data_IF_065917720483
#
_entry.id   IF_065917720483
#
_cell.length_a   1.000
_cell.length_b   1.000
_cell.length_c   1.000
_cell.angle_alpha   90.00
_cell.angle_beta   90.00
_cell.angle_gamma   90.00
#
_symmetry.space_group_name_H-M   'P 1'
#
loop_
_entity.id
_entity.type
_entity.pdbx_description
1 polymer ?
#
# COMPACT_ATOMS: atom_id res chain seq x y z
N UNK A 1 -3.00 -14.71 10.65
CA UNK A 1 -3.45 -15.46 9.46
C UNK A 1 -3.82 -14.04 8.28
N UNK A 2 -4.95 -13.87 9.14
CA UNK A 2 -6.30 -12.56 8.36
C UNK A 2 -5.21 -10.89 7.93
N UNK A 3 -4.47 -10.72 8.82
CA UNK A 3 -3.43 -9.65 8.40
C UNK A 3 -2.53 -9.32 7.57
N UNK A 4 -1.77 -10.14 7.70
CA UNK A 4 -0.52 -11.14 6.53
C UNK A 4 -1.22 -11.47 5.02
N UNK A 5 -2.33 -12.19 5.26
CA UNK A 5 -2.94 -12.31 3.90
C UNK A 5 -3.43 -10.93 2.99
N UNK A 6 -4.03 -10.16 3.92
CA UNK A 6 -4.98 -8.51 3.43
C UNK A 6 -3.36 -7.74 3.14
N UNK A 7 -2.58 -7.20 3.86
CA UNK A 7 -1.49 -7.02 3.71
C UNK A 7 -0.82 -7.56 1.41
N UNK A 8 -0.60 -8.91 1.82
CA UNK A 8 0.13 -9.20 0.42
C UNK A 8 -1.38 -9.09 -0.77
N UNK A 9 -2.24 -9.01 -0.74
CA UNK A 9 -3.10 -8.57 -1.23
C UNK A 9 -2.89 -7.14 -1.77
N UNK A 10 -3.15 -6.14 -0.95
CA UNK A 10 -2.72 -4.79 -0.88
C UNK A 10 -1.44 -4.52 -1.64
N UNK A 11 -0.19 -5.07 -1.66
CA UNK A 11 0.71 -5.07 -2.11
C UNK A 11 0.76 -5.46 -3.40
N UNK A 12 0.18 -6.53 -3.73
CA UNK A 12 -0.31 -7.26 -5.32
C UNK A 12 -1.22 -6.16 -6.11
N UNK A 13 -1.69 -5.31 -5.91
CA UNK A 13 -2.88 -4.02 -6.24
C UNK A 13 -2.27 -3.25 -6.64
N UNK A 14 -1.47 -2.47 -5.38
CA UNK A 14 -0.61 -1.49 -5.22
C UNK A 14 0.34 -1.72 -7.04
N UNK A 15 0.92 -3.07 -6.92
CA UNK A 15 1.99 -3.36 -8.19
C UNK A 15 1.35 -3.50 -9.09
N UNK A 16 0.17 -3.78 -8.93
CA UNK A 16 -0.84 -4.05 -10.70
C UNK A 16 -1.09 -2.93 -11.12
N UNK A 17 -1.41 -1.64 -9.86
CA UNK A 17 -1.85 -0.54 -10.62
C UNK A 17 -0.39 0.27 -11.13
N UNK A 18 0.76 -0.08 -10.54
CA UNK A 18 1.85 0.42 -10.85
C UNK A 18 2.53 0.16 -12.00
N UNK A 19 2.20 -1.38 -12.68
CA UNK A 19 2.67 -1.99 -13.78
C UNK A 19 1.69 -0.98 -15.00
N UNK A 20 0.19 -1.39 -14.83
CA UNK A 20 -0.77 -0.33 -15.81
C UNK A 20 -0.67 1.41 -15.78
N UNK A 21 0.03 1.92 -15.11
CA UNK A 21 0.37 3.34 -15.24
C UNK A 21 2.02 2.95 -16.02
N UNK A 22 2.53 2.26 -15.90
CA UNK A 22 3.79 2.22 -17.01
C UNK A 22 3.73 1.72 -18.18
N UNK A 23 2.81 0.61 -18.11
CA UNK A 23 1.96 0.29 -19.61
C UNK A 23 1.48 1.07 -20.22
N UNK A 24 0.83 2.08 -19.80
CA UNK A 24 -0.12 2.78 -20.24
C UNK A 24 0.36 4.44 -20.55
N UNK A 25 1.56 4.85 -20.85
CA UNK A 25 1.95 6.24 -20.74
C UNK A 25 1.41 7.15 -21.49
N UNK A 26 0.57 8.45 -20.59
CA UNK A 26 -0.32 9.37 -21.53
C UNK A 26 -1.31 8.53 -21.28
N UNK A 27 -2.16 8.26 -20.57
CA UNK A 27 -3.21 7.73 -20.00
C UNK A 27 -3.50 8.16 -18.41
N UNK A 28 -4.01 8.99 -17.55
CA UNK A 28 -4.32 9.34 -16.46
C UNK A 28 -5.21 8.05 -16.13
N UNK A 29 -4.74 7.23 -15.39
CA UNK A 29 -5.39 5.80 -14.37
C UNK A 29 -5.99 7.21 -13.10
N UNK A 30 -6.84 6.89 -13.08
CA UNK A 30 -7.40 7.46 -11.90
C UNK A 30 -7.62 6.13 -10.80
N UNK A 31 -7.20 5.95 -9.90
CA UNK A 31 -7.38 4.98 -8.37
C UNK A 31 -8.39 5.34 -7.55
N UNK A 32 -8.16 6.78 -7.38
CA UNK A 32 -9.15 7.38 -5.85
C UNK A 32 -10.46 6.63 -5.65
N UNK A 33 -10.37 5.95 -4.71
CA UNK A 33 -11.51 5.26 -3.80
C UNK A 33 -11.75 4.13 -4.80
N UNK A 34 -10.84 3.36 -5.27
CA UNK A 34 -10.67 1.82 -5.95
C UNK A 34 -10.14 0.95 -4.52
N UNK A 35 -11.46 0.90 -3.43
CA UNK A 35 -11.07 0.21 -2.45
C UNK A 35 -11.33 -1.38 -2.84
N UNK A 36 -10.71 -2.38 -2.54
CA UNK A 36 -10.51 -3.98 -2.55
C UNK A 36 -11.92 -4.40 -2.52
N UNK A 37 -12.70 -3.92 -2.36
CA UNK A 37 -14.55 -4.73 -2.17
C UNK A 37 -15.07 -3.81 -3.21
N UNK A 38 -15.29 -2.85 -4.38
CA UNK A 38 -15.72 -1.90 -5.18
C UNK A 38 -15.73 -2.82 -6.35
N UNK A 39 -16.57 -2.98 -7.11
CA UNK A 39 -16.40 -3.05 -8.27
C UNK A 39 -16.40 -2.05 -9.53
N UNK A 40 -16.56 -1.86 -10.77
CA UNK A 40 -16.68 -1.05 -11.59
C UNK A 40 -18.29 -1.67 -12.38
N UNK A 41 -19.04 -0.94 -12.35
CA UNK A 41 -20.27 -1.03 -13.10
C UNK A 41 -20.64 0.32 -13.54
N UNK A 42 -20.95 0.35 -14.88
CA UNK A 42 -21.47 1.43 -16.10
C UNK A 42 -20.50 2.64 -15.56
N UNK A 43 -19.05 2.21 -15.30
CA UNK A 43 -18.25 3.19 -15.22
C UNK A 43 -17.96 3.71 -14.07
N UNK A 44 -18.75 3.39 -12.82
CA UNK A 44 -18.87 3.98 -11.32
C UNK A 44 -18.20 3.14 -10.46
N UNK A 45 -17.66 3.39 -9.69
CA UNK A 45 -17.25 2.47 -8.12
C UNK A 45 -18.34 1.92 -7.36
N UNK A 46 -19.08 0.86 -7.40
CA UNK A 46 -20.14 0.42 -6.39
C UNK A 46 -19.50 -0.56 -5.28
N UNK A 47 -19.88 -0.74 -4.37
CA UNK A 47 -19.90 -1.50 -3.26
C UNK A 47 -21.20 -2.51 -3.76
N UNK A 48 -20.60 -3.77 -3.50
CA UNK A 48 -21.43 -5.02 -3.55
C UNK A 48 -22.07 -4.96 -1.96
N UNK A 49 -23.44 -5.36 -1.92
CA UNK A 49 -23.93 -5.46 -1.30
C UNK A 49 -23.62 -6.30 0.36
N UNK A 50 -23.13 -7.30 -0.16
CA UNK A 50 -22.28 -8.81 0.99
C UNK A 50 -21.06 -7.66 1.81
N UNK A 51 -20.31 -7.09 0.80
CA UNK A 51 -19.30 -6.43 1.44
C UNK A 51 -19.43 -4.72 1.74
N UNK A 52 -20.31 -4.18 2.27
CA UNK A 52 -20.73 -3.13 2.84
C UNK A 52 -20.38 -2.56 3.79
N UNK A 53 -20.69 -4.16 4.74
CA UNK A 53 -20.12 -3.70 6.21
C UNK A 53 -18.51 -3.80 6.67
N UNK A 54 -18.08 -4.59 5.87
CA UNK A 54 -16.41 -4.67 5.78
C UNK A 54 -16.02 -3.62 5.28
N UNK A 55 -16.12 -3.11 4.49
CA UNK A 55 -15.61 -1.25 3.57
C UNK A 55 -15.57 -0.81 4.49
N UNK A 56 -16.79 0.13 5.36
CA UNK A 56 -16.75 0.46 6.61
C UNK A 56 -16.02 0.25 7.46
N UNK A 57 -15.77 -0.90 7.73
CA UNK A 57 -14.45 -1.42 8.53
C UNK A 57 -13.04 -1.30 7.48
N UNK A 58 -12.96 -1.70 6.68
CA UNK A 58 -11.50 -1.34 6.25
C UNK A 58 -10.94 0.64 5.87
N UNK A 59 -12.46 1.02 6.09
CA UNK A 59 -12.06 2.45 5.77
C UNK A 59 -11.28 3.18 7.15
N UNK A 60 -12.17 2.67 8.08
CA UNK A 60 -11.90 3.36 9.61
C UNK A 60 -10.56 2.50 9.62
N UNK A 61 -10.24 1.09 9.29
CA UNK A 61 -8.28 1.08 9.55
C UNK A 61 -7.08 1.41 8.75
N UNK A 62 -7.77 2.29 7.26
CA UNK A 62 -6.51 2.71 6.72
C UNK A 62 -6.36 4.21 7.38
N UNK A 63 -7.13 4.69 8.46
CA UNK A 63 -6.42 6.15 9.57
C UNK A 63 -5.41 5.61 10.72
N UNK A 64 -5.17 4.44 11.13
CA UNK A 64 -3.79 4.12 11.77
C UNK A 64 -2.56 3.65 11.13
N UNK A 65 -2.54 4.30 9.78
CA UNK A 65 -1.18 3.91 9.49
C UNK A 65 -0.33 5.41 9.74
N UNK A 66 -0.14 5.78 11.05
CA UNK A 66 0.97 6.81 11.51
C UNK A 66 2.58 6.67 11.30
N UNK A 67 2.92 7.02 10.41
CA UNK A 67 4.30 6.39 9.60
C UNK A 67 5.54 6.79 10.87
N UNK A 68 5.88 6.02 11.73
CA UNK A 68 6.98 6.10 11.89
C UNK A 68 7.98 5.39 11.64
N UNK A 69 9.22 5.83 10.81
CA UNK A 69 10.27 5.13 10.24
C UNK A 69 11.26 5.98 10.80
N UNK A 70 11.05 5.83 12.00
CA UNK A 70 13.09 5.71 12.42
C UNK A 70 13.65 4.51 12.56
N UNK A 71 13.77 4.17 11.13
CA UNK A 71 15.24 3.32 11.12
C UNK A 71 16.30 3.92 10.57
N UNK A 72 17.03 4.59 11.65
CA UNK A 72 18.17 4.94 11.28
C UNK A 72 18.97 3.71 11.41
N UNK A 73 19.29 3.30 10.30
CA UNK A 73 20.70 2.32 10.35
C UNK A 73 21.74 2.82 10.07
N UNK A 74 22.46 3.21 11.29
CA UNK A 74 23.95 3.63 10.73
C UNK A 74 24.79 2.53 11.45
N UNK A 75 24.83 1.42 10.08
CA UNK A 75 26.25 0.46 9.86
C UNK A 75 27.29 1.48 9.71
N UNK A 76 28.08 1.89 10.15
CA UNK A 76 29.02 2.71 9.99
C UNK A 76 30.58 1.87 10.70
N UNK A 77 30.61 1.10 9.73
CA UNK A 77 32.31 0.67 10.14
C UNK A 77 33.28 1.53 10.10
N UNK A 78 34.04 1.98 11.38
CA UNK A 78 35.21 2.41 10.79
C UNK A 78 36.31 1.80 11.52
N UNK A 79 36.78 0.78 10.39
CA UNK A 79 38.23 0.91 10.31
C UNK A 79 39.02 1.60 10.41
N UNK A 80 39.41 2.26 10.62
CA UNK A 80 40.63 3.05 10.66
C UNK A 80 41.99 3.57 11.97
N UNK A 81 42.65 2.33 12.21
CA UNK A 81 44.20 2.46 12.99
C UNK A 81 44.70 3.80 13.11
N UNK A 82 45.22 3.91 14.99
CA UNK A 82 46.27 4.45 15.01
C UNK A 82 46.24 4.91 16.40
N UNK A 83 47.49 4.66 17.26
CA UNK A 83 48.25 5.58 17.97
C UNK A 83 47.94 4.71 19.66
N UNK A 84 49.15 4.37 20.35
CA UNK A 84 49.82 4.45 21.74
C UNK A 84 49.11 4.66 22.76
N UNK A 85 49.84 3.34 23.74
CA UNK A 85 50.11 3.75 25.01
C UNK A 85 50.70 2.61 25.36
#
# INVERSE_FOLDING_TARGET
LGKKVLGGIKYGFDNAVAQLKIANLGIELKTEGTGMLRKVENGQFVILEKYKQMEMEEDDEEVEEDDNPEEDHEEGHDESNGGDA
#
